data_IF_770941464926
#
_entry.id   IF_770941464926
#
_cell.length_a   1.000
_cell.length_b   1.000
_cell.length_c   1.000
_cell.angle_alpha   90.00
_cell.angle_beta   90.00
_cell.angle_gamma   90.00
#
_symmetry.space_group_name_H-M   'P 1'
#
loop_
_entity.id
_entity.type
_entity.pdbx_description
1 polymer ?
#
# COMPACT_ATOMS: atom_id res chain seq x y z
N UNK A 1 -11.56 -4.47 -9.40
CA UNK A 1 -11.44 -3.33 -9.42
C UNK A 1 -13.23 -3.14 -9.74
N UNK A 2 -14.04 -1.75 -8.85
CA UNK A 2 -15.28 -1.85 -9.07
C UNK A 2 -15.22 -0.48 -7.72
N UNK A 3 -15.95 0.73 -8.68
CA UNK A 3 -16.12 2.29 -7.52
C UNK A 3 -17.24 1.22 -6.86
N UNK A 4 -17.31 1.60 -5.43
CA UNK A 4 -18.10 0.97 -4.73
C UNK A 4 -18.93 2.16 -4.41
N UNK A 5 -18.73 3.39 -4.38
CA UNK A 5 -19.66 4.37 -3.74
C UNK A 5 -19.07 5.65 -4.93
N UNK A 6 -19.62 6.53 -4.60
CA UNK A 6 -19.27 8.14 -5.39
C UNK A 6 -20.01 8.84 -4.43
N UNK A 7 -19.24 9.63 -3.46
CA UNK A 7 -20.58 10.53 -2.55
C UNK A 7 -19.95 12.26 -3.32
N UNK A 8 -21.00 12.96 -3.61
CA UNK A 8 -20.72 14.25 -4.04
C UNK A 8 -21.55 15.09 -3.04
N UNK A 9 -20.95 16.51 -3.28
CA UNK A 9 -21.36 17.25 -1.82
C UNK A 9 -20.85 18.77 -3.57
N UNK A 10 -21.80 19.49 -3.22
CA UNK A 10 -21.62 21.29 -3.42
C UNK A 10 -21.73 22.02 -2.93
N UNK A 11 -20.09 22.60 -2.40
CA UNK A 11 -19.97 23.69 -1.56
C UNK A 11 -20.56 24.84 -2.01
N UNK A 12 -20.51 25.90 -1.05
CA UNK A 12 -21.32 26.98 -1.26
C UNK A 12 -20.72 27.92 -2.65
N UNK A 13 -19.28 27.70 -3.11
CA UNK A 13 -19.11 28.96 -3.65
C UNK A 13 -19.34 27.85 -5.64
N UNK A 14 -20.30 26.76 -5.45
CA UNK A 14 -20.21 26.16 -6.95
C UNK A 14 -18.82 25.01 -7.03
N UNK A 15 -18.60 24.63 -6.60
CA UNK A 15 -17.49 23.70 -6.30
C UNK A 15 -17.89 22.42 -5.96
N UNK A 16 -17.64 21.42 -6.76
CA UNK A 16 -18.33 20.12 -5.96
C UNK A 16 -17.07 19.53 -5.66
N UNK A 17 -17.29 18.63 -4.72
CA UNK A 17 -16.29 17.61 -4.37
C UNK A 17 -16.78 16.15 -4.18
N UNK A 18 -15.54 15.68 -4.69
CA UNK A 18 -16.23 13.91 -4.90
C UNK A 18 -15.35 13.39 -3.75
N UNK A 19 -16.14 11.62 -3.15
CA UNK A 19 -15.62 11.42 -2.38
C UNK A 19 -15.72 9.68 -3.23
N UNK A 20 -14.30 8.91 -4.03
CA UNK A 20 -14.60 8.09 -4.15
C UNK A 20 -14.15 7.24 -3.15
N UNK A 21 -14.54 5.93 -3.17
CA UNK A 21 -13.71 4.32 -2.88
C UNK A 21 -14.23 2.80 -3.62
N UNK A 22 -12.76 2.44 -3.55
CA UNK A 22 -12.43 1.10 -4.27
C UNK A 22 -12.72 -0.02 -3.44
N UNK A 23 -13.33 -1.11 -3.79
CA UNK A 23 -13.32 -2.15 -3.27
C UNK A 23 -12.47 -3.51 -3.63
N UNK A 24 -11.62 -2.86 -4.68
CA UNK A 24 -10.11 -3.47 -4.87
C UNK A 24 -8.97 -2.89 -5.92
N UNK A 25 -8.33 -3.18 -5.74
CA UNK A 25 -7.00 -2.76 -6.27
C UNK A 25 -7.32 -2.71 -7.92
N UNK A 26 -6.91 -1.62 -8.50
CA UNK A 26 -6.80 -1.01 -9.92
C UNK A 26 -6.47 0.38 -10.47
N UNK A 27 -6.75 0.88 -11.67
CA UNK A 27 -6.88 2.05 -11.72
C UNK A 27 -8.17 2.27 -12.26
N UNK A 28 -8.98 3.84 -11.87
CA UNK A 28 -9.89 4.50 -12.41
C UNK A 28 -9.59 5.35 -12.99
N UNK A 29 -10.44 5.84 -14.18
CA UNK A 29 -10.79 7.14 -14.73
C UNK A 29 -11.96 7.68 -14.39
N UNK A 30 -11.84 8.82 -13.63
CA UNK A 30 -13.02 9.51 -13.36
C UNK A 30 -13.40 10.75 -14.66
N UNK A 31 -13.92 11.00 -14.85
CA UNK A 31 -15.06 12.01 -15.97
C UNK A 31 -16.13 12.52 -15.19
N UNK A 32 -15.59 14.15 -14.70
CA UNK A 32 -17.00 14.90 -14.18
C UNK A 32 -18.19 15.10 -15.64
N UNK A 33 -19.31 15.21 -14.88
CA UNK A 33 -20.66 14.88 -15.79
C UNK A 33 -21.39 15.97 -15.33
N UNK A 34 -21.53 17.33 -15.92
CA UNK A 34 -22.28 18.86 -15.45
C UNK A 34 -23.35 18.68 -16.27
N UNK A 35 -24.08 18.73 -16.72
CA UNK A 35 -25.85 18.93 -16.74
C UNK A 35 -25.88 17.90 -17.77
N UNK A 36 -25.34 16.56 -17.45
CA UNK A 36 -25.96 15.61 -18.79
C UNK A 36 -24.64 15.71 -19.85
N UNK A 37 -23.42 16.71 -19.60
CA UNK A 37 -22.08 16.85 -20.27
C UNK A 37 -21.03 16.13 -19.35
N UNK A 38 -20.19 15.46 -20.17
CA UNK A 38 -19.10 15.17 -19.52
C UNK A 38 -17.93 15.67 -20.78
N UNK A 39 -17.38 15.87 -19.01
CA UNK A 39 -16.46 17.36 -19.22
C UNK A 39 -15.10 16.41 -18.99
N UNK A 40 -14.64 15.92 -20.75
CA UNK A 40 -13.28 14.77 -20.55
C UNK A 40 -12.00 15.85 -20.39
N UNK A 41 -12.03 16.48 -20.62
CA UNK A 41 -10.58 17.43 -20.80
C UNK A 41 -10.42 17.69 -18.77
N UNK A 42 -11.48 17.46 -17.73
CA UNK A 42 -11.19 17.45 -16.67
C UNK A 42 -11.12 16.22 -15.92
N UNK A 43 -11.04 15.08 -16.49
CA UNK A 43 -10.83 13.77 -16.13
C UNK A 43 -9.41 13.81 -15.33
N UNK A 44 -9.54 12.52 -14.08
CA UNK A 44 -8.67 12.10 -13.49
C UNK A 44 -8.39 10.71 -12.92
N UNK A 45 -7.26 10.33 -12.58
CA UNK A 45 -6.75 8.87 -12.71
C UNK A 45 -6.57 8.56 -11.32
N UNK A 46 -7.18 7.53 -10.80
CA UNK A 46 -6.69 6.94 -9.48
C UNK A 46 -6.46 5.92 -9.13
N UNK A 47 -5.01 5.91 -8.62
CA UNK A 47 -4.93 4.26 -8.61
C UNK A 47 -4.98 3.71 -7.14
N UNK A 48 -5.82 2.78 -6.87
CA UNK A 48 -6.11 1.77 -5.78
C UNK A 48 -4.97 0.87 -6.02
N UNK A 49 -4.48 0.88 -4.52
CA UNK A 49 -3.60 -0.24 -4.37
C UNK A 49 -4.01 -0.71 -2.82
N UNK A 50 -3.87 -1.88 -2.69
CA UNK A 50 -3.90 -2.94 -1.74
C UNK A 50 -2.69 -2.27 -0.37
N UNK A 51 -2.92 -2.21 0.39
CA UNK A 51 -2.35 -3.17 1.43
C UNK A 51 -2.47 -4.33 2.33
N UNK A 52 -1.90 -4.92 1.43
CA UNK A 52 -2.24 -6.32 1.47
C UNK A 52 -1.04 -6.83 2.77
N UNK A 53 -1.48 -7.85 3.43
CA UNK A 53 -0.82 -8.33 4.66
C UNK A 53 -0.10 -8.85 3.70
N UNK A 54 1.30 -8.91 3.43
CA UNK A 54 2.02 -9.91 2.64
C UNK A 54 3.36 -10.15 3.27
N UNK A 55 3.16 -11.84 3.43
CA UNK A 55 4.20 -12.68 3.94
C UNK A 55 5.58 -12.24 3.46
N UNK A 56 6.91 -12.21 4.52
CA UNK A 56 7.99 -11.64 3.41
C UNK A 56 8.54 -13.23 3.06
N UNK A 57 8.41 -13.05 1.76
CA UNK A 57 9.51 -14.51 1.03
C UNK A 57 10.39 -14.50 0.92
N UNK A 58 10.62 -13.05 0.83
CA UNK A 58 12.74 -12.59 0.29
C UNK A 58 13.76 -13.53 1.31
N UNK A 59 14.51 -12.58 1.84
CA UNK A 59 15.88 -12.67 2.40
C UNK A 59 16.57 -12.26 3.27
N UNK A 60 16.88 -12.62 4.69
CA UNK A 60 17.55 -11.04 5.44
C UNK A 60 18.93 -11.60 5.25
N UNK A 61 20.22 -10.49 5.28
CA UNK A 61 21.05 -10.78 5.75
C UNK A 61 21.72 -11.02 7.22
N UNK A 62 22.75 -11.83 7.45
CA UNK A 62 23.19 -12.39 9.08
C UNK A 62 24.37 -12.23 8.55
N UNK A 63 25.74 -11.92 9.08
CA UNK A 63 27.34 -12.42 9.20
C UNK A 63 27.37 -12.82 7.47
N UNK A 64 27.28 -12.23 6.66
CA UNK A 64 27.56 -11.99 5.08
C UNK A 64 27.24 -13.45 4.48
N UNK A 65 26.02 -14.00 5.09
CA UNK A 65 25.17 -15.08 4.69
C UNK A 65 23.59 -14.59 4.42
N UNK A 66 22.97 -15.03 3.00
CA UNK A 66 21.76 -14.61 3.60
C UNK A 66 20.55 -15.42 3.60
N UNK A 67 19.77 -15.61 4.39
CA UNK A 67 19.10 -17.02 4.96
C UNK A 67 17.51 -16.27 4.36
N UNK A 68 16.43 -17.37 4.06
CA UNK A 68 15.44 -16.96 3.70
C UNK A 68 14.50 -16.45 5.30
N UNK A 69 14.09 -15.39 4.87
CA UNK A 69 13.16 -14.64 5.42
C UNK A 69 11.94 -15.61 6.57
N UNK A 70 11.13 -16.03 5.91
CA UNK A 70 10.32 -17.26 6.34
C UNK A 70 10.22 -18.57 7.68
N UNK A 71 11.71 -18.29 7.37
CA UNK A 71 12.04 -19.63 8.40
C UNK A 71 13.22 -18.99 9.61
N UNK A 72 13.55 -18.01 9.03
CA UNK A 72 14.73 -17.41 10.01
C UNK A 72 14.10 -16.36 11.05
N UNK A 73 14.72 -16.23 12.52
CA UNK A 73 15.16 -16.37 12.66
C UNK A 73 15.16 -18.30 13.79
N UNK A 74 16.06 -19.25 13.34
CA UNK A 74 15.42 -20.08 14.30
C UNK A 74 15.55 -20.38 16.25
N UNK A 75 16.44 -19.28 16.46
CA UNK A 75 17.23 -19.08 17.55
C UNK A 75 17.34 -17.82 17.32
N UNK A 76 17.70 -17.18 18.74
CA UNK A 76 18.62 -15.81 19.34
C UNK A 76 18.89 -15.41 20.23
N UNK A 77 19.59 -14.40 20.54
CA UNK A 77 20.74 -14.16 21.48
C UNK A 77 20.84 -12.94 21.53
N UNK A 78 21.19 -12.13 23.02
CA UNK A 78 21.10 -10.84 22.64
C UNK A 78 22.10 -9.99 22.35
N UNK A 79 21.60 -9.15 21.49
CA UNK A 79 22.89 -8.10 20.38
C UNK A 79 22.68 -8.61 18.96
N UNK A 80 22.26 -9.91 18.98
CA UNK A 80 22.00 -10.39 17.27
C UNK A 80 21.37 -9.17 16.73
N UNK A 81 21.66 -9.02 15.44
CA UNK A 81 21.18 -8.48 14.62
C UNK A 81 21.21 -8.73 12.84
N UNK A 82 19.95 -8.44 12.32
CA UNK A 82 19.81 -9.01 11.04
C UNK A 82 19.36 -7.79 9.82
N UNK A 83 19.60 -7.88 8.63
CA UNK A 83 18.94 -6.70 7.62
C UNK A 83 17.99 -7.30 7.02
N UNK A 84 16.43 -7.34 6.92
CA UNK A 84 15.72 -7.54 5.57
C UNK A 84 16.57 -7.26 4.23
N UNK A 85 16.20 -7.55 3.56
CA UNK A 85 16.78 -7.30 2.17
C UNK A 85 15.68 -7.27 0.90
N UNK A 86 15.97 -6.44 0.44
CA UNK A 86 15.15 -5.81 -0.66
C UNK A 86 14.10 -6.71 -1.51
N UNK A 87 14.68 -7.93 -1.53
CA UNK A 87 13.44 -9.13 -2.13
C UNK A 87 12.27 -9.78 -1.37
N UNK A 88 12.36 -8.48 0.17
CA UNK A 88 10.82 -8.80 0.81
C UNK A 88 10.08 -7.62 0.55
N UNK A 89 10.09 -6.88 -0.09
CA UNK A 89 9.52 -5.68 -0.53
C UNK A 89 8.76 -5.50 -1.72
N UNK A 90 7.33 -4.42 -2.04
CA UNK A 90 6.86 -4.58 -3.01
C UNK A 90 8.10 -4.37 -4.38
N UNK A 91 8.00 -4.76 -5.59
CA UNK A 91 8.80 -4.40 -6.96
C UNK A 91 8.83 -2.93 -6.62
N UNK A 92 10.37 -2.10 -7.20
CA UNK A 92 11.02 -0.97 -6.90
C UNK A 92 11.11 -0.61 -5.60
N UNK A 93 10.64 -1.13 -4.44
CA UNK A 93 10.89 -0.51 -3.07
C UNK A 93 12.04 -1.06 -2.44
N UNK A 94 12.62 -0.57 -1.45
CA UNK A 94 13.52 -0.78 -0.67
C UNK A 94 12.88 -0.87 1.26
N UNK A 95 13.89 -0.97 2.08
CA UNK A 95 13.35 -1.08 3.22
C UNK A 95 13.23 0.46 4.05
N UNK A 96 13.75 1.71 2.61
CA UNK A 96 13.47 2.88 3.39
C UNK A 96 11.86 3.77 2.84
N UNK A 97 11.24 2.77 1.69
CA UNK A 97 9.70 3.24 1.66
C UNK A 97 8.91 2.62 2.91
N UNK A 98 9.34 2.07 3.81
CA UNK A 98 8.40 1.40 5.05
C UNK A 98 8.82 2.46 6.39
N UNK A 99 7.33 1.94 7.00
CA UNK A 99 7.79 2.25 8.83
C UNK A 99 7.74 0.91 9.05
N UNK A 100 8.79 0.85 10.11
CA UNK A 100 8.84 -0.61 11.20
C UNK A 100 8.62 -0.22 12.56
N UNK A 101 7.69 -1.45 12.64
CA UNK A 101 7.49 -1.49 14.35
C UNK A 101 7.91 -2.97 14.68
N UNK A 102 8.23 -3.28 15.86
CA UNK A 102 8.05 -4.17 16.60
C UNK A 102 7.26 -4.75 17.32
N UNK A 103 6.53 -5.85 17.16
CA UNK A 103 4.96 -6.31 17.79
C UNK A 103 5.68 -6.63 19.34
N UNK A 104 4.78 -6.20 20.51
CA UNK A 104 5.36 -6.18 21.67
C UNK A 104 5.72 -7.52 22.87
N UNK A 105 6.07 -7.71 23.17
CA UNK A 105 6.38 -9.26 23.98
C UNK A 105 4.85 -9.57 24.20
N UNK A 106 4.33 -10.49 24.30
CA UNK A 106 3.48 -11.13 25.21
C UNK A 106 1.84 -11.07 24.59
N UNK A 107 1.62 -10.58 23.58
CA UNK A 107 0.06 -10.74 22.68
C UNK A 107 0.22 -12.16 21.76
N UNK A 108 -0.57 -12.85 21.72
CA UNK A 108 -1.16 -13.59 20.83
C UNK A 108 -1.70 -13.18 19.77
#
# INVERSE_FOLDING_TARGET
MKISAIDYTQNINGDYKATVTGDGEGIATLIPVLNGVHQAGLSTTIEFISAETRPMTGTVSVNSANLPTASFPSQGFTGAYYQLNNDNFAPGKTAADYSFQARPPGRR
#
